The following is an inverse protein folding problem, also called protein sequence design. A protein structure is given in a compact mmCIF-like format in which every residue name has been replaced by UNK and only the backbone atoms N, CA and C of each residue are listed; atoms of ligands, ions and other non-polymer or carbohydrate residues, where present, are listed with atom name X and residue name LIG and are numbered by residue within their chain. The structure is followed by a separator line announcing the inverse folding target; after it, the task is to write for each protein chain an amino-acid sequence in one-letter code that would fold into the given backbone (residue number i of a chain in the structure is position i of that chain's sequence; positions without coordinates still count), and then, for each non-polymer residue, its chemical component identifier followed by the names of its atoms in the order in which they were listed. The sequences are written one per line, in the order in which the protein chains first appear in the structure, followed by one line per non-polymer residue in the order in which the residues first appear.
data_IF_911700650548
#
_entry.id   IF_911700650548
#
_cell.length_a   1.000
_cell.length_b   1.000
_cell.length_c   1.000
_cell.angle_alpha   90.00
_cell.angle_beta   90.00
_cell.angle_gamma   90.00
#
_symmetry.space_group_name_H-M   'P 1'
#
loop_
_entity.id
_entity.type
_entity.pdbx_description
1 polymer ?
#
# COMPACT_ATOMS: atom_id res chain seq x y z
N UNK A 1 18.88 3.04 -1.38
CA UNK A 1 19.97 3.08 -2.16
C UNK A 1 21.57 2.24 -2.82
N UNK A 2 21.34 1.01 -1.79
CA UNK A 2 22.11 -0.17 -2.24
C UNK A 2 21.44 -1.07 -3.44
N UNK A 3 19.83 -1.28 -3.07
CA UNK A 3 18.98 -1.71 -4.49
C UNK A 3 19.45 -0.90 -5.45
N UNK A 4 18.97 0.61 -5.58
CA UNK A 4 19.18 1.23 -6.57
C UNK A 4 20.36 1.04 -7.63
N UNK A 5 21.94 0.89 -6.88
CA UNK A 5 23.15 0.30 -7.80
C UNK A 5 22.67 -0.82 -7.99
N UNK A 6 22.36 -1.51 -7.94
CA UNK A 6 22.18 -2.93 -8.44
C UNK A 6 21.19 -2.87 -9.68
N UNK A 7 20.14 -2.26 -9.77
CA UNK A 7 19.20 -1.75 -10.65
C UNK A 7 19.38 -1.66 -11.73
N UNK A 8 18.98 -2.18 -13.06
CA UNK A 8 19.36 -1.54 -14.10
C UNK A 8 17.62 -1.61 -15.19
N UNK A 9 16.60 -2.29 -14.83
CA UNK A 9 15.29 -2.31 -15.66
C UNK A 9 14.24 -2.13 -14.42
N UNK A 10 14.22 -2.56 -13.40
CA UNK A 10 12.46 -3.34 -12.41
C UNK A 10 12.71 -1.68 -11.43
N UNK A 11 11.44 -2.02 -11.43
CA UNK A 11 10.46 -0.63 -10.64
C UNK A 11 11.03 -0.40 -9.08
N UNK A 12 11.82 0.21 -8.31
CA UNK A 12 12.08 -0.06 -7.50
C UNK A 12 10.87 1.29 -6.68
N UNK A 13 10.41 0.40 -5.59
CA UNK A 13 9.54 0.72 -4.62
C UNK A 13 10.24 0.72 -3.35
N UNK A 14 9.80 2.00 -2.61
CA UNK A 14 10.01 1.65 -0.73
C UNK A 14 9.03 1.84 -0.41
N UNK A 15 9.11 0.94 1.19
CA UNK A 15 8.25 1.04 2.09
C UNK A 15 8.09 2.39 2.81
N UNK A 16 7.37 3.56 3.01
CA UNK A 16 7.10 4.38 4.23
C UNK A 16 6.96 3.30 5.43
N UNK A 17 8.44 3.87 6.50
CA UNK A 17 8.13 3.34 7.84
C UNK A 17 6.45 3.44 8.66
N UNK A 18 6.35 2.72 9.30
CA UNK A 18 5.60 3.52 10.74
C UNK A 18 5.46 4.46 11.55
N UNK A 19 4.89 5.31 10.88
CA UNK A 19 5.15 6.72 12.02
C UNK A 19 5.54 7.92 11.05
N UNK A 20 5.87 7.51 9.69
CA UNK A 20 6.04 8.50 8.62
C UNK A 20 5.35 8.72 7.74
N UNK A 21 4.05 8.73 7.69
CA UNK A 21 2.78 8.82 6.93
C UNK A 21 1.70 8.82 7.65
N UNK A 22 1.22 8.39 8.31
CA UNK A 22 -0.18 8.04 9.41
C UNK A 22 -0.40 9.86 9.90
N UNK A 23 0.82 10.31 10.42
CA UNK A 23 0.60 11.39 11.37
C UNK A 23 -0.87 12.77 10.22
N UNK A 24 -0.34 12.54 8.32
CA UNK A 24 -1.49 13.26 7.79
C UNK A 24 -0.90 13.24 6.23
N UNK A 25 -1.27 14.00 5.89
CA UNK A 25 -1.02 14.20 4.54
C UNK A 25 0.37 14.44 4.15
N UNK A 26 0.59 16.02 4.48
CA UNK A 26 1.65 17.10 4.40
C UNK A 26 3.12 15.93 5.09
N UNK A 27 2.85 15.12 5.97
CA UNK A 27 3.77 14.41 6.81
C UNK A 27 4.34 13.34 6.05
N UNK A 28 3.52 12.60 5.19
CA UNK A 28 3.74 11.27 4.29
C UNK A 28 4.18 12.00 2.95
N UNK A 29 3.50 13.35 2.45
CA UNK A 29 4.64 13.89 1.44
C UNK A 29 5.76 14.28 1.84
N UNK A 30 6.31 15.12 3.12
CA UNK A 30 7.73 15.45 3.08
C UNK A 30 8.31 14.38 3.22
N UNK A 31 7.94 13.37 3.72
CA UNK A 31 8.91 11.73 3.96
C UNK A 31 9.09 11.45 2.49
N UNK A 32 7.77 11.23 1.75
CA UNK A 32 7.89 10.38 0.14
C UNK A 32 8.88 11.31 -0.56
N UNK A 33 8.73 12.35 -0.34
CA UNK A 33 9.68 13.51 -1.23
C UNK A 33 11.35 12.67 -0.71
N UNK A 34 11.58 13.01 0.34
CA UNK A 34 13.30 12.40 1.19
C UNK A 34 13.48 11.09 0.67
N UNK A 35 12.31 10.04 0.62
CA UNK A 35 12.77 9.00 0.68
C UNK A 35 13.24 8.82 -0.73
N UNK A 36 12.47 9.05 -1.87
CA UNK A 36 12.59 8.87 -3.23
C UNK A 36 13.80 9.77 -3.74
N UNK A 37 14.16 11.27 -3.24
CA UNK A 37 15.18 11.61 -3.04
C UNK A 37 16.46 10.58 -2.94
N UNK A 38 16.97 10.39 -1.99
CA UNK A 38 17.89 9.52 -1.10
C UNK A 38 18.00 8.34 -2.14
N UNK A 39 17.00 7.67 -2.34
CA UNK A 39 17.16 6.29 -2.17
C UNK A 39 17.23 6.35 -4.33
N UNK A 40 16.48 7.25 -4.54
CA UNK A 40 16.33 6.98 -6.08
C UNK A 40 15.18 5.97 -6.54
N UNK A 41 14.21 5.21 -5.42
CA UNK A 41 12.88 4.97 -5.97
C UNK A 41 12.14 5.59 -6.91
N UNK A 42 11.49 5.13 -7.36
CA UNK A 42 10.35 5.59 -8.50
C UNK A 42 8.93 6.05 -7.62
N UNK A 43 8.85 5.08 -6.55
CA UNK A 43 7.43 4.76 -6.13
C UNK A 43 7.78 4.67 -4.59
N UNK A 44 6.68 5.13 -3.86
CA UNK A 44 6.85 4.84 -2.10
C UNK A 44 5.31 3.84 -2.06
N UNK A 45 5.51 2.71 -0.83
CA UNK A 45 4.50 1.43 -0.57
C UNK A 45 4.03 2.22 0.85
N UNK A 46 2.51 2.34 0.84
CA UNK A 46 2.00 3.14 2.67
C UNK A 46 0.66 1.64 2.75
N UNK A 47 0.93 1.13 3.50
CA UNK A 47 -0.16 0.23 4.75
C UNK A 47 -1.56 1.11 4.82
N UNK A 48 -2.44 0.44 4.49
CA UNK A 48 -3.75 0.93 5.10
C UNK A 48 -4.79 1.06 3.67
N UNK A 49 -5.73 1.06 4.57
CA UNK A 49 -6.86 0.96 3.57
C UNK A 49 -7.85 2.36 3.02
N UNK A 50 -9.04 2.27 3.63
CA UNK A 50 -9.92 3.75 3.53
C UNK A 50 -9.49 4.96 4.26
N UNK A 51 -9.22 4.71 5.28
CA UNK A 51 -8.16 5.34 6.41
C UNK A 51 -7.01 5.70 5.79
N UNK A 52 -6.49 5.39 4.45
CA UNK A 52 -5.17 6.03 4.05
C UNK A 52 -5.43 6.59 2.55
N UNK A 53 -6.84 6.47 2.13
CA UNK A 53 -7.22 6.94 0.67
C UNK A 53 -6.66 8.59 0.61
N UNK A 54 -7.24 9.43 1.29
CA UNK A 54 -6.88 11.16 1.67
C UNK A 54 -5.68 10.97 0.84
N UNK A 55 -4.58 10.23 2.31
CA UNK A 55 -2.73 10.63 1.72
C UNK A 55 -2.46 10.02 0.64
N UNK A 56 -3.06 8.95 0.02
CA UNK A 56 -2.77 7.91 -1.26
C UNK A 56 -3.22 9.30 -2.48
N UNK A 57 -4.30 9.54 -2.09
CA UNK A 57 -5.00 10.49 -3.27
C UNK A 57 -3.82 12.43 -3.54
N UNK A 58 -3.16 12.80 -2.02
CA UNK A 58 -2.53 13.36 -2.16
C UNK A 58 -1.15 13.36 -2.79
N UNK A 59 -1.10 12.58 -2.41
CA UNK A 59 1.04 12.14 -2.93
C UNK A 59 0.72 11.73 -4.21
N UNK A 60 -0.47 11.41 -4.81
CA UNK A 60 -0.53 10.81 -6.45
C UNK A 60 -0.76 12.21 -7.29
N UNK A 61 -1.80 13.47 -6.88
CA UNK A 61 -1.63 14.39 -7.09
C UNK A 61 -0.73 15.55 -7.27
N UNK A 62 0.48 15.05 -6.79
CA UNK A 62 1.73 15.62 -6.68
C UNK A 62 2.81 14.72 -7.08
N UNK A 63 2.57 13.93 -7.96
CA UNK A 63 3.46 13.20 -8.86
C UNK A 63 4.09 12.09 -8.22
N UNK A 64 3.86 11.57 -6.59
CA UNK A 64 4.44 11.02 -5.89
C UNK A 64 3.37 9.03 -6.40
N UNK A 65 4.45 8.30 -7.29
CA UNK A 65 3.57 7.21 -7.59
C UNK A 65 3.64 6.32 -6.47
N UNK A 66 2.61 5.44 -5.69
CA UNK A 66 1.75 5.11 -4.62
C UNK A 66 1.72 3.54 -5.03
N UNK A 67 2.27 2.63 -4.47
CA UNK A 67 1.54 1.59 -3.94
C UNK A 67 0.69 1.15 -3.01
N UNK A 68 -0.09 0.63 -2.85
CA UNK A 68 -1.42 0.48 -1.73
C UNK A 68 -0.90 -0.93 -0.92
N UNK A 69 -1.02 -1.24 0.02
CA UNK A 69 -1.00 -2.34 1.25
C UNK A 69 -2.16 -2.73 1.45
N UNK A 70 -3.24 -3.42 1.28
CA UNK A 70 -3.93 -4.07 2.63
C UNK A 70 -4.30 -5.32 2.66
N UNK A 71 -5.16 -6.10 3.56
CA UNK A 71 -5.46 -7.28 4.36
C UNK A 71 -3.92 -7.27 5.60
N UNK A 72 -3.33 -8.28 5.79
CA UNK A 72 -2.69 -8.03 6.92
C UNK A 72 -1.50 -6.60 6.87
N UNK A 73 -1.56 -5.70 7.88
CA UNK A 73 -0.82 -4.27 7.64
C UNK A 73 0.33 -4.79 8.42
N UNK A 74 1.65 -5.44 8.50
CA UNK A 74 2.60 -5.76 9.32
C UNK A 74 2.81 -4.91 10.37
N UNK A 75 2.91 -3.30 9.87
CA UNK A 75 2.62 -2.04 11.08
C UNK A 75 1.95 -2.06 11.91
N UNK A 76 0.67 -2.47 11.61
CA UNK A 76 -0.02 -2.96 12.15
C UNK A 76 -0.48 -3.67 13.20
N UNK A 77 0.79 -4.59 12.89
CA UNK A 77 0.69 -6.02 14.24
C UNK A 77 0.26 -6.34 15.49
N UNK A 78 0.36 -4.91 16.11
CA UNK A 78 0.15 -4.66 17.94
C UNK A 78 -1.36 -4.88 18.15
N UNK A 79 -2.12 -4.01 16.84
CA UNK A 79 -3.40 -4.02 16.35
C UNK A 79 -4.27 -4.96 15.96
N UNK A 80 -3.71 -5.97 15.04
CA UNK A 80 -3.99 -6.99 15.36
C UNK A 80 -3.98 -8.23 16.00
N UNK A 81 -2.88 -7.77 17.03
CA UNK A 81 -2.18 -9.23 17.70
C UNK A 81 -1.55 -10.27 17.17
N UNK A 82 -0.69 -9.94 16.28
CA UNK A 82 0.28 -10.88 15.65
C UNK A 82 -0.46 -11.56 13.88
N UNK A 83 0.24 -12.15 13.52
CA UNK A 83 0.26 -12.26 12.02
C UNK A 83 -0.61 -13.66 11.58
N UNK A 84 -1.99 -13.03 11.34
CA UNK A 84 -3.13 -13.98 11.43
C UNK A 84 -3.82 -13.12 9.70
N UNK A 85 -4.34 -14.60 9.50
CA UNK A 85 -5.44 -14.27 8.20
C UNK A 85 -6.27 -13.32 8.55
N UNK A 86 -6.42 -11.98 7.44
CA UNK A 86 -7.90 -11.29 7.18
C UNK A 86 -8.52 -11.57 6.06
N UNK A 87 -9.92 -11.11 6.61
CA UNK A 87 -10.78 -11.21 5.71
C UNK A 87 -11.58 -12.53 5.58
N UNK A 88 -11.72 -13.07 7.07
CA UNK A 88 -12.73 -14.28 6.97
C UNK A 88 -14.05 -13.99 7.30
N UNK A 89 -14.69 -14.85 6.98
CA UNK A 89 -16.31 -14.37 7.03
C UNK A 89 -16.79 -12.78 7.14
N UNK A 90 -17.42 -12.25 7.90
CA UNK A 90 -18.08 -10.70 7.61
C UNK A 90 -16.87 -9.65 7.68
N UNK A 91 -15.40 -9.82 7.52
CA UNK A 91 -14.14 -8.62 7.07
C UNK A 91 -13.74 -9.06 6.18
N UNK A 92 -14.07 -9.68 5.21
CA UNK A 92 -13.95 -10.25 3.71
C UNK A 92 -14.16 -8.80 2.64
N UNK A 93 -15.42 -8.64 3.50
CA UNK A 93 -15.78 -7.29 2.66
C UNK A 93 -15.44 -5.69 3.02
N UNK A 94 -14.99 -5.51 4.24
CA UNK A 94 -13.71 -4.35 4.78
C UNK A 94 -12.75 -4.57 3.95
N UNK A 95 -12.01 -5.89 3.52
CA UNK A 95 -10.53 -5.40 2.77
C UNK A 95 -11.17 -5.15 1.46
N UNK A 96 -11.95 -5.77 1.00
CA UNK A 96 -12.90 -5.26 -0.20
C UNK A 96 -12.78 -3.73 -0.49
N UNK A 97 -13.43 -2.90 0.28
CA UNK A 97 -14.05 -1.47 0.07
C UNK A 97 -12.35 -0.87 0.54
N UNK A 98 -11.73 -1.51 1.40
CA UNK A 98 -10.25 -1.42 1.31
C UNK A 98 -9.27 -1.25 -0.02
N UNK A 99 -9.32 -2.11 -0.32
CA UNK A 99 -8.67 -2.57 -1.95
C UNK A 99 -9.07 -0.87 -2.68
N UNK A 100 -10.81 -0.79 -2.84
CA UNK A 100 -11.63 -0.11 -3.54
C UNK A 100 -11.10 1.41 -3.28
N UNK A 101 -11.42 1.30 -2.53
CA UNK A 101 -10.90 3.16 -1.74
C UNK A 101 -9.49 3.47 -2.02
N UNK A 102 -8.14 2.60 -1.74
CA UNK A 102 -7.04 2.89 -2.39
C UNK A 102 -6.77 2.94 -3.80
N UNK A 103 -7.20 1.91 -4.70
CA UNK A 103 -7.53 2.44 -6.13
C UNK A 103 -7.86 3.41 -6.77
N UNK A 104 -9.15 3.90 -5.85
CA UNK A 104 -10.27 4.73 -6.72
C UNK A 104 -9.15 6.11 -5.96
N UNK A 105 -8.61 6.43 -4.97
CA UNK A 105 -7.47 7.10 -4.28
C UNK A 105 -6.46 7.57 -5.46
N UNK A 106 -6.28 6.36 -6.48
CA UNK A 106 -4.61 6.67 -7.30
C UNK A 106 -3.67 5.41 -6.75
N UNK A 107 -3.90 4.86 -6.05
CA UNK A 107 -2.83 3.66 -6.00
C UNK A 107 -2.83 2.86 -7.69
N UNK A 108 -1.57 3.00 -7.84
CA UNK A 108 -1.12 2.23 -9.34
C UNK A 108 -1.21 0.66 -9.05
N UNK A 109 -0.93 0.32 -8.12
CA UNK A 109 -0.86 -1.13 -7.91
C UNK A 109 -1.26 -1.40 -6.04
N UNK A 110 -2.20 -2.69 -6.12
CA UNK A 110 -2.52 -2.83 -4.48
C UNK A 110 -1.98 -4.24 -4.43
N UNK A 111 -0.85 -4.38 -3.00
CA UNK A 111 -0.54 -5.71 -2.32
C UNK A 111 -1.29 -5.89 -1.77
N UNK A 112 -2.50 -7.52 -1.98
CA UNK A 112 -2.82 -8.23 -0.80
C UNK A 112 -2.08 -8.99 0.09
N UNK A 113 -1.81 -8.87 1.44
CA UNK A 113 -1.23 -10.14 2.34
C UNK A 113 -1.99 -10.24 3.12
N UNK A 114 -1.96 -12.11 3.07
CA UNK A 114 -2.67 -12.49 3.80
C UNK A 114 -4.28 -12.66 3.92
N UNK A 115 -4.74 -13.40 2.75
CA UNK A 115 -6.11 -12.74 2.51
C UNK A 115 -6.48 -14.04 1.47
N UNK A 116 -7.79 -14.59 1.33
CA UNK A 116 -8.55 -15.84 1.60
C UNK A 116 -8.40 -15.84 -0.07
N UNK A 117 -7.95 -16.64 -0.70
CA UNK A 117 -7.46 -16.97 -2.17
C UNK A 117 -9.22 -16.36 -2.93
N UNK A 118 -10.54 -16.71 -2.45
CA UNK A 118 -11.59 -16.34 -3.33
C UNK A 118 -11.67 -15.32 -3.07
N UNK A 119 -11.54 -14.66 -2.18
CA UNK A 119 -11.61 -12.56 -1.96
C UNK A 119 -10.60 -12.32 -2.66
N UNK A 120 -9.23 -12.74 -2.53
CA UNK A 120 -7.71 -12.25 -3.14
C UNK A 120 -8.38 -12.06 -5.16
N UNK A 121 -9.11 -13.02 -5.45
CA UNK A 121 -9.26 -13.31 -6.91
C UNK A 121 -10.42 -12.42 -7.70
N UNK A 122 -11.26 -12.20 -5.89
CA UNK A 122 -12.18 -11.09 -6.51
C UNK A 122 -12.07 -9.60 -6.42
N UNK A 123 -11.28 -9.17 -5.79
CA UNK A 123 -10.63 -8.06 -5.63
C UNK A 123 -9.82 -7.78 -6.83
N UNK A 124 -9.04 -8.54 -7.27
CA UNK A 124 -8.16 -8.30 -8.37
C UNK A 124 -9.31 -8.52 -9.81
N UNK A 125 -10.06 -8.96 -9.91
CA UNK A 125 -11.55 -9.02 -11.01
C UNK A 125 -12.39 -7.38 -10.78
N UNK A 126 -12.33 -6.77 -9.67
CA UNK A 126 -13.11 -5.56 -9.39
C UNK A 126 -12.28 -4.57 -9.13
N UNK A 127 -10.70 -4.20 -9.19
CA UNK A 127 -10.02 -3.01 -9.00
C UNK A 127 -9.44 -3.11 -10.48
N UNK A 128 -8.70 -1.95 -10.94
CA UNK A 128 -8.43 -1.71 -12.50
C UNK A 128 -7.02 -1.96 -12.49
N UNK A 129 -6.56 -1.67 -11.01
CA UNK A 129 -5.15 -1.90 -10.89
C UNK A 129 -4.77 -2.77 -10.47
N UNK A 130 -3.45 -3.24 -11.35
CA UNK A 130 -2.72 -4.71 -10.62
C UNK A 130 -2.71 -4.96 -9.14
N UNK A 131 -2.98 -6.51 -9.06
CA UNK A 131 -2.71 -6.96 -7.14
C UNK A 131 -1.56 -7.53 -7.64
N UNK A 132 -1.13 -7.54 -6.14
CA UNK A 132 0.04 -8.31 -6.06
C UNK A 132 0.27 -8.94 -5.09
N UNK A 133 -0.24 -10.59 -4.74
CA UNK A 133 -0.50 -11.41 -3.55
C UNK A 133 0.85 -11.79 -2.85
N UNK A 134 0.67 -11.69 -1.57
CA UNK A 134 1.41 -12.57 -0.50
C UNK A 134 0.75 -13.27 0.60
N UNK A 135 0.88 -14.59 0.35
CA UNK A 135 0.06 -15.60 1.47
C UNK A 135 -1.19 -15.68 1.35
#
# INVERSE_FOLDING_TARGET
QAVRRGLERALMVVDMPFGSYEEGAEQAFRNAARVMAESGSAAVKLEGGEAMAETIRFLTGRGVPVMAHVGLTPQAVNAFGGYRVQGRGGDGERIRRDAHAVAQAGAFAVVLEKVPEPLARRITEEIAVPTIGIG
#
